data_IF_448560107274
#
_entry.id   IF_448560107274
#
_cell.length_a   1.000
_cell.length_b   1.000
_cell.length_c   1.000
_cell.angle_alpha   90.00
_cell.angle_beta   90.00
_cell.angle_gamma   90.00
#
_symmetry.space_group_name_H-M   'P 1'
#
loop_
_entity.id
_entity.type
_entity.pdbx_description
1 polymer ?
#
# COMPACT_ATOMS: atom_id res chain seq x y z
N UNK A 1 -14.21 29.58 23.11
CA UNK A 1 -15.01 28.38 22.88
C UNK A 1 -13.86 27.63 23.23
N UNK A 2 -13.95 26.73 23.58
CA UNK A 2 -13.31 25.62 24.47
C UNK A 2 -12.96 24.46 23.20
N UNK A 3 -11.74 23.87 22.83
CA UNK A 3 -11.71 22.70 22.28
C UNK A 3 -11.79 21.17 23.46
N UNK A 4 -12.56 20.70 23.16
CA UNK A 4 -12.47 19.13 23.72
C UNK A 4 -11.77 18.36 22.68
N UNK A 5 -11.00 17.60 22.97
CA UNK A 5 -10.34 16.33 22.03
C UNK A 5 -10.56 14.98 22.58
N UNK A 6 -10.77 13.84 22.02
CA UNK A 6 -10.85 12.58 22.23
C UNK A 6 -10.07 12.02 21.42
N UNK A 7 -9.32 11.42 21.93
CA UNK A 7 -8.14 10.50 20.97
C UNK A 7 -8.18 9.10 20.91
N UNK A 8 -9.20 8.78 19.39
CA UNK A 8 -9.20 7.29 19.26
C UNK A 8 -7.79 6.40 18.98
N UNK A 9 -8.04 5.02 19.04
CA UNK A 9 -7.14 4.38 19.35
C UNK A 9 -5.79 4.39 18.12
N UNK A 10 -4.65 4.13 18.47
CA UNK A 10 -3.41 4.38 17.53
C UNK A 10 -3.71 3.84 16.69
N UNK A 11 -2.88 4.29 15.12
CA UNK A 11 -2.93 3.73 13.83
C UNK A 11 -2.29 2.25 14.23
N UNK A 12 -3.10 1.42 13.71
CA UNK A 12 -1.74 -0.19 13.66
C UNK A 12 -0.81 -0.09 12.72
N UNK A 13 0.23 -0.56 12.93
CA UNK A 13 1.58 -1.15 12.06
C UNK A 13 0.80 -1.67 10.65
N UNK A 14 1.36 -1.03 9.44
CA UNK A 14 0.89 -1.56 8.18
C UNK A 14 1.67 -2.65 7.86
N UNK A 15 0.70 -4.09 7.53
CA UNK A 15 1.06 -5.17 7.42
C UNK A 15 0.83 -5.25 5.88
N UNK A 16 1.88 -4.92 5.26
CA UNK A 16 1.96 -5.72 3.57
C UNK A 16 1.69 -7.00 3.53
N UNK A 17 0.73 -7.21 2.72
CA UNK A 17 0.43 -8.71 2.45
C UNK A 17 1.51 -9.12 0.95
N UNK A 18 2.21 -10.05 1.77
CA UNK A 18 3.53 -10.74 0.43
C UNK A 18 2.88 -11.04 -0.62
N UNK A 19 2.08 -11.69 -0.38
CA UNK A 19 0.85 -12.37 -1.89
C UNK A 19 -0.09 -11.27 -3.17
N UNK A 20 -0.10 -10.68 -1.89
CA UNK A 20 -0.77 -9.46 -3.28
C UNK A 20 0.10 -8.43 -3.59
N UNK A 21 1.44 -8.19 -3.01
CA UNK A 21 2.25 -7.79 -2.73
C UNK A 21 3.38 -8.21 -4.46
N UNK A 22 3.07 -9.02 -4.66
CA UNK A 22 3.69 -10.32 -5.99
C UNK A 22 3.24 -9.77 -7.16
N UNK A 23 1.77 -10.37 -7.02
CA UNK A 23 0.89 -9.90 -8.39
C UNK A 23 1.51 -8.45 -8.26
N UNK A 24 1.01 -7.68 -7.72
CA UNK A 24 1.27 -5.59 -7.76
C UNK A 24 2.56 -5.98 -8.50
N UNK A 25 3.90 -6.33 -7.41
CA UNK A 25 4.84 -6.04 -8.09
C UNK A 25 4.98 -6.47 -9.89
N UNK A 26 4.77 -7.50 -10.06
CA UNK A 26 4.56 -8.18 -11.43
C UNK A 26 3.71 -7.50 -12.49
N UNK A 27 2.66 -7.05 -11.96
CA UNK A 27 1.71 -5.65 -12.82
C UNK A 27 2.21 -4.78 -13.39
N UNK A 28 2.71 -4.27 -12.36
CA UNK A 28 3.40 -2.57 -12.09
C UNK A 28 4.93 -2.83 -13.23
N UNK A 29 5.50 -3.92 -12.89
CA UNK A 29 6.40 -4.07 -13.51
C UNK A 29 6.14 -3.79 -15.14
N UNK A 30 4.94 -4.91 -15.88
CA UNK A 30 4.86 -4.98 -16.96
C UNK A 30 3.95 -3.25 -17.52
N UNK A 31 3.52 -2.74 -16.80
CA UNK A 31 3.58 -1.16 -17.37
C UNK A 31 4.35 -0.42 -17.49
N UNK A 32 6.00 -1.02 -16.80
CA UNK A 32 7.12 -0.33 -17.70
C UNK A 32 7.87 0.68 -16.25
N UNK A 33 6.84 0.44 -14.86
CA UNK A 33 7.72 1.01 -13.46
C UNK A 33 8.54 -0.03 -12.69
N UNK A 34 9.51 0.48 -12.75
CA UNK A 34 10.73 -0.21 -11.87
C UNK A 34 10.89 -0.25 -10.29
N UNK A 35 10.34 -1.06 -9.62
CA UNK A 35 10.02 -1.54 -8.29
C UNK A 35 11.30 -1.51 -7.86
N UNK A 36 11.46 -1.00 -6.46
CA UNK A 36 12.42 -0.61 -5.68
C UNK A 36 12.30 -1.49 -4.26
N UNK A 37 13.15 -1.22 -3.49
CA UNK A 37 13.36 -1.91 -2.47
C UNK A 37 12.21 -1.58 -1.63
N UNK A 38 11.93 -2.46 -0.45
CA UNK A 38 10.37 -2.06 0.21
C UNK A 38 11.03 -1.54 1.50
N UNK A 39 10.72 -0.08 1.62
CA UNK A 39 10.67 0.75 2.24
C UNK A 39 10.01 0.81 3.68
N UNK A 40 10.70 -0.01 4.72
CA UNK A 40 9.46 -0.64 6.05
C UNK A 40 9.66 0.44 6.89
N UNK A 41 10.21 2.12 6.62
CA UNK A 41 10.15 3.16 7.42
C UNK A 41 8.52 3.76 6.92
N UNK A 42 7.40 2.95 7.02
CA UNK A 42 6.15 3.55 6.55
C UNK A 42 5.59 4.33 7.28
N UNK A 43 5.20 5.36 7.04
CA UNK A 43 4.80 7.30 7.67
C UNK A 43 3.08 6.32 7.78
N UNK A 44 2.65 7.45 9.25
CA UNK A 44 1.59 6.79 9.52
C UNK A 44 0.06 7.23 8.90
N UNK A 45 -0.36 6.00 8.46
CA UNK A 45 -1.82 5.57 7.86
C UNK A 45 -2.54 4.70 8.38
N UNK A 46 -3.91 5.03 7.95
CA UNK A 46 -4.95 4.39 8.63
C UNK A 46 -5.32 3.03 7.93
N UNK A 47 -4.68 3.02 7.12
CA UNK A 47 -4.41 1.83 5.96
C UNK A 47 -3.92 0.51 7.00
N UNK A 48 -3.09 1.12 8.07
CA UNK A 48 -2.75 -0.15 8.71
C UNK A 48 -3.93 -0.58 9.40
N UNK A 49 -4.64 -0.01 10.42
CA UNK A 49 -5.89 -0.52 10.85
C UNK A 49 -6.72 -1.34 9.89
N UNK A 50 -7.12 -1.22 8.55
CA UNK A 50 -7.33 -2.44 7.82
C UNK A 50 -6.55 -3.36 7.49
N UNK A 51 -5.05 -3.22 7.59
CA UNK A 51 -4.40 -4.16 6.98
C UNK A 51 -4.12 -5.40 7.88
N UNK A 52 -4.96 -5.43 8.88
CA UNK A 52 -4.99 -6.22 9.99
C UNK A 52 -5.90 -7.18 10.12
N UNK A 53 -7.00 -6.66 9.28
CA UNK A 53 -8.79 -7.51 9.15
C UNK A 53 -8.33 -8.25 8.05
N UNK A 54 -8.36 -7.35 6.63
CA UNK A 54 -7.90 -7.73 5.83
C UNK A 54 -6.87 -7.52 4.71
N UNK A 55 -5.96 -9.11 3.92
CA UNK A 55 -5.58 -8.64 3.04
C UNK A 55 -5.37 -7.55 2.60
N UNK A 56 -3.62 -6.83 2.82
CA UNK A 56 -4.11 -5.26 2.30
C UNK A 56 -2.57 -4.86 1.79
N UNK A 57 -2.47 -3.93 1.23
CA UNK A 57 -0.86 -3.63 0.60
C UNK A 57 -1.27 -1.47 0.38
N UNK A 58 0.23 -1.08 1.06
CA UNK A 58 0.09 0.04 0.76
C UNK A 58 1.63 0.51 -0.15
N UNK A 59 0.68 0.59 -0.97
CA UNK A 59 2.07 0.85 -2.44
C UNK A 59 2.52 2.27 -2.68
N UNK A 60 3.86 2.74 -2.53
CA UNK A 60 4.28 4.15 -3.01
C UNK A 60 4.46 3.97 -4.42
N UNK A 61 3.84 5.32 -5.48
CA UNK A 61 4.49 5.21 -6.57
C UNK A 61 5.45 6.58 -7.05
N UNK A 62 6.62 6.55 -7.53
CA UNK A 62 7.07 8.00 -8.36
C UNK A 62 6.29 8.70 -8.70
N UNK A 63 6.08 9.95 -8.78
CA UNK A 63 5.35 10.68 -9.55
C UNK A 63 6.76 11.78 -9.95
N UNK A 64 7.85 11.90 -9.49
CA UNK A 64 8.95 12.88 -9.88
C UNK A 64 10.33 12.01 -10.13
N UNK A 65 11.57 12.93 -11.30
CA UNK A 65 12.22 11.71 -11.28
C UNK A 65 13.59 12.07 -10.08
N UNK A 66 13.13 13.38 -8.86
CA UNK A 66 14.05 13.41 -8.14
C UNK A 66 13.24 13.25 -6.68
N UNK A 67 14.50 12.98 -5.86
CA UNK A 67 13.76 12.73 -4.16
C UNK A 67 13.00 13.89 -4.34
N UNK A 68 12.00 14.38 -3.76
CA UNK A 68 11.28 15.49 -3.18
C UNK A 68 10.45 14.77 -1.82
N UNK A 69 10.47 15.83 -0.47
CA UNK A 69 9.82 15.34 0.64
C UNK A 69 8.41 15.39 0.63
N UNK A 70 7.88 14.17 1.20
CA UNK A 70 6.37 14.46 1.61
C UNK A 70 5.79 15.33 2.32
N UNK A 71 4.73 16.10 1.96
CA UNK A 71 4.17 17.22 2.58
C UNK A 71 4.88 18.47 2.55
N UNK A 72 5.29 18.66 0.99
CA UNK A 72 5.86 19.82 0.69
C UNK A 72 5.60 20.52 -0.51
N UNK A 73 5.33 21.57 -1.01
CA UNK A 73 5.08 22.92 -1.70
C UNK A 73 5.59 21.98 -3.34
N UNK A 74 6.88 21.38 -3.30
CA UNK A 74 7.42 21.04 -4.61
C UNK A 74 6.55 19.20 -4.50
N UNK A 75 6.13 18.48 -3.54
CA UNK A 75 5.10 17.76 -3.90
C UNK A 75 3.73 17.69 -4.51
N UNK A 76 3.43 19.26 -4.20
CA UNK A 76 2.06 19.89 -4.48
C UNK A 76 2.07 19.75 -6.28
N UNK A 77 3.34 20.32 -6.44
CA UNK A 77 3.49 20.56 -8.22
C UNK A 77 3.64 19.24 -9.02
N UNK A 78 4.75 18.43 -8.12
CA UNK A 78 4.76 17.01 -9.20
C UNK A 78 3.15 16.47 -8.76
N UNK A 79 2.78 16.51 -8.15
CA UNK A 79 1.26 15.66 -8.10
C UNK A 79 -0.04 16.06 -9.30
N UNK A 80 0.49 17.74 -8.93
CA UNK A 80 -0.31 17.94 -10.39
C UNK A 80 0.70 18.40 -11.83
N UNK A 81 1.29 17.73 -12.43
CA UNK A 81 2.04 17.24 -13.23
C UNK A 81 2.02 15.96 -13.85
N UNK A 82 2.77 16.06 -15.20
CA UNK A 82 2.18 14.76 -16.36
C UNK A 82 2.30 13.19 -15.48
N UNK A 83 3.53 13.59 -15.43
CA UNK A 83 4.44 12.16 -14.45
C UNK A 83 3.74 11.72 -13.15
N UNK A 84 3.23 12.71 -12.70
CA UNK A 84 1.91 13.00 -11.58
C UNK A 84 0.47 12.19 -11.86
N UNK A 85 0.08 12.37 -13.44
CA UNK A 85 -1.34 11.96 -14.13
C UNK A 85 -1.03 10.30 -14.78
N UNK A 86 0.20 9.87 -14.84
CA UNK A 86 1.00 9.28 -15.59
C UNK A 86 1.01 8.21 -14.16
N UNK A 87 1.23 8.75 -13.00
CA UNK A 87 1.03 7.65 -11.98
C UNK A 87 0.00 7.33 -11.35
N UNK A 88 -1.22 8.02 -11.40
CA UNK A 88 -2.55 8.02 -11.29
C UNK A 88 -2.82 6.74 -11.95
N UNK A 89 -2.84 6.80 -13.42
CA UNK A 89 -2.91 5.81 -14.53
C UNK A 89 -2.27 4.93 -14.22
N UNK A 90 -1.05 4.70 -13.90
CA UNK A 90 -0.23 3.43 -13.63
C UNK A 90 -0.32 2.53 -12.49
N UNK A 91 -1.00 3.11 -11.56
CA UNK A 91 -1.48 2.59 -10.02
C UNK A 91 -3.08 2.23 -10.46
N UNK A 92 -3.67 2.72 -11.04
CA UNK A 92 -4.91 2.22 -11.06
C UNK A 92 -5.09 1.27 -12.12
N UNK A 93 -4.34 0.84 -13.36
CA UNK A 93 -3.98 -0.18 -14.13
C UNK A 93 -3.39 -1.19 -13.34
N UNK A 94 -2.39 -1.03 -12.61
CA UNK A 94 -2.02 -1.99 -11.77
C UNK A 94 -3.09 -2.62 -10.49
N UNK A 95 -3.75 -1.64 -9.85
CA UNK A 95 -4.97 -1.95 -9.01
C UNK A 95 -5.52 -3.30 -9.23
N UNK A 96 -5.64 -2.77 -11.00
CA UNK A 96 -7.38 -3.69 -11.94
C UNK A 96 -6.70 -4.82 -11.85
N UNK A 97 -5.53 -5.05 -12.35
CA UNK A 97 -4.86 -6.44 -12.80
C UNK A 97 -4.12 -7.14 -12.09
N UNK A 98 -3.72 -6.57 -10.34
CA UNK A 98 -3.62 -7.23 -9.33
C UNK A 98 -5.24 -8.05 -8.92
N UNK A 99 -6.43 -7.18 -8.78
CA UNK A 99 -7.63 -7.68 -8.41
C UNK A 99 -8.01 -8.99 -8.92
N UNK A 100 -8.01 -8.55 -10.70
CA UNK A 100 -8.08 -9.70 -11.78
C UNK A 100 -7.12 -10.60 -11.43
N UNK A 101 -6.10 -10.66 -11.06
CA UNK A 101 -5.72 -12.25 -10.57
C UNK A 101 -5.61 -12.62 -9.19
N UNK A 102 -6.21 -12.13 -8.62
CA UNK A 102 -6.93 -12.57 -6.88
C UNK A 102 -8.33 -13.66 -7.45
N UNK A 103 -8.93 -12.95 -8.14
CA UNK A 103 -10.43 -13.40 -8.62
C UNK A 103 -10.07 -13.99 -9.56
N UNK A 104 -8.92 -14.41 -10.50
CA UNK A 104 -9.25 -15.09 -11.25
C UNK A 104 -8.55 -16.61 -11.00
N UNK A 105 -7.45 -16.75 -9.90
CA UNK A 105 -6.72 -17.68 -9.24
C UNK A 105 -7.40 -17.69 -7.94
N UNK A 106 -8.27 -18.86 -7.59
CA UNK A 106 -8.53 -19.04 -6.24
C UNK A 106 -7.44 -19.11 -5.15
N UNK A 107 -6.33 -19.87 -5.52
CA UNK A 107 -5.46 -20.38 -4.95
C UNK A 107 -4.59 -19.23 -4.31
N UNK A 108 -4.02 -17.76 -4.86
CA UNK A 108 -3.65 -16.42 -4.68
C UNK A 108 -5.04 -15.99 -3.78
N UNK A 109 -5.83 -16.13 -4.06
CA UNK A 109 -6.87 -15.28 -3.08
C UNK A 109 -6.71 -16.38 -1.70
N UNK A 110 -6.76 -17.95 -1.17
CA UNK A 110 -6.61 -18.39 -0.06
C UNK A 110 -5.21 -18.10 0.24
N UNK A 111 -3.75 -17.68 -0.23
CA UNK A 111 -2.71 -17.93 0.30
C UNK A 111 -2.53 -16.24 0.82
N UNK A 112 -2.74 -15.40 0.50
CA UNK A 112 -3.29 -14.04 0.68
C UNK A 112 -3.94 -13.97 2.58
N UNK A 113 -5.12 -14.73 2.08
CA UNK A 113 -5.99 -14.90 3.08
C UNK A 113 -5.31 -15.79 4.96
N UNK A 114 -4.50 -16.96 4.53
CA UNK A 114 -3.67 -17.21 5.42
C UNK A 114 -2.43 -16.91 5.79
N UNK A 115 -1.74 -15.92 4.97
CA UNK A 115 -1.08 -15.46 5.41
C UNK A 115 -1.53 -14.26 6.22
N UNK A 116 -2.71 -13.39 6.11
CA UNK A 116 -3.08 -13.10 7.40
C UNK A 116 -3.40 -13.36 8.25
N UNK A 117 -4.05 -14.36 8.25
CA UNK A 117 -4.29 -15.45 9.65
C UNK A 117 -3.14 -15.47 10.69
N UNK A 118 -2.18 -16.15 9.75
CA UNK A 118 -0.47 -16.17 10.20
C UNK A 118 -0.24 -14.93 10.85
N UNK A 119 -0.29 -14.23 10.29
CA UNK A 119 0.44 -12.86 10.97
C UNK A 119 -0.22 -12.57 12.17
N UNK A 120 -1.73 -12.38 12.29
CA UNK A 120 -2.43 -12.07 13.38
C UNK A 120 -1.85 -13.34 14.60
N UNK A 121 -1.71 -14.43 14.24
CA UNK A 121 -1.34 -15.13 15.01
C UNK A 121 0.08 -14.95 15.91
N UNK A 122 0.37 -14.50 15.23
CA UNK A 122 2.04 -14.03 15.26
C UNK A 122 2.27 -12.89 16.52
N UNK A 123 1.22 -11.76 16.40
CA UNK A 123 0.76 -10.64 17.31
C UNK A 123 0.22 -10.75 18.26
N UNK A 124 -0.82 -11.74 18.24
CA UNK A 124 -1.68 -12.46 19.75
C UNK A 124 -0.35 -13.37 20.56
N UNK A 125 0.90 -13.40 20.24
CA UNK A 125 1.33 -14.32 21.37
C UNK A 125 2.74 -13.65 21.46
N UNK A 126 3.39 -12.20 21.41
CA UNK A 126 3.61 -11.02 21.87
C UNK A 126 2.62 -10.38 22.93
N UNK A 127 2.47 -10.70 23.90
CA UNK A 127 1.13 -10.10 24.95
C UNK A 127 2.17 -10.73 26.50
#
# INVERSE_FOLDING_TARGET
>A
ARLEYNWGPRCNALQNNAVILEYWTENITTLGRKVGEININSGSTDVGNMSVRAPSIHAFLSISNETIPGHSAEFVVAAASELGDKAVIDGAKALAMTAADLVAKPDALSRAKEELEETRKRERIVI
#
